data_IF_205967590806
#
_entry.id   IF_205967590806
#
_cell.length_a   1.000
_cell.length_b   1.000
_cell.length_c   1.000
_cell.angle_alpha   90.00
_cell.angle_beta   90.00
_cell.angle_gamma   90.00
#
_symmetry.space_group_name_H-M   'P 1'
#
loop_
_entity.id
_entity.type
_entity.pdbx_description
1 polymer ?
#
# COMPACT_ATOMS: atom_id res chain seq x y z
N UNK A 1 18.93 53.37 -31.77
CA UNK A 1 18.14 51.63 -31.84
C UNK A 1 19.16 50.50 -31.51
N UNK A 2 19.98 50.69 -31.76
CA UNK A 2 21.26 49.71 -31.28
C UNK A 2 20.74 49.13 -29.50
N UNK A 3 20.74 50.38 -28.85
CA UNK A 3 20.53 50.52 -27.18
C UNK A 3 19.37 49.60 -27.09
N UNK A 4 18.53 49.93 -27.72
CA UNK A 4 17.19 49.55 -27.36
C UNK A 4 16.19 48.24 -27.80
N UNK A 5 17.22 47.57 -28.85
CA UNK A 5 17.38 46.21 -29.20
C UNK A 5 18.13 45.49 -28.05
N UNK A 6 18.70 45.90 -27.88
CA UNK A 6 20.29 45.08 -27.12
C UNK A 6 19.26 44.76 -25.44
N UNK A 7 18.68 46.33 -25.04
CA UNK A 7 17.58 45.76 -24.14
C UNK A 7 16.44 45.45 -23.93
N UNK A 8 15.95 44.50 -25.13
CA UNK A 8 14.79 43.88 -25.31
C UNK A 8 15.09 42.43 -25.11
N UNK A 9 16.93 42.51 -25.93
CA UNK A 9 17.16 40.69 -25.49
C UNK A 9 17.34 40.31 -24.76
N UNK A 10 17.87 41.29 -23.78
CA UNK A 10 18.25 41.36 -22.45
C UNK A 10 17.38 41.20 -21.51
N UNK A 11 16.27 41.69 -21.46
CA UNK A 11 15.04 41.40 -21.26
C UNK A 11 14.14 40.07 -21.66
N UNK A 12 14.51 39.51 -22.55
CA UNK A 12 14.07 38.46 -23.14
C UNK A 12 14.48 37.33 -22.34
N UNK A 13 16.20 37.00 -22.48
CA UNK A 13 16.96 36.25 -22.26
C UNK A 13 16.96 36.26 -20.57
N UNK A 14 16.66 37.59 -19.47
CA UNK A 14 16.29 37.31 -18.09
C UNK A 14 15.28 36.85 -17.68
N UNK A 15 13.94 36.59 -18.79
CA UNK A 15 12.83 36.73 -18.42
C UNK A 15 13.01 34.70 -18.91
N UNK A 16 13.51 34.37 -19.84
CA UNK A 16 13.98 32.81 -20.44
C UNK A 16 14.45 32.28 -19.27
N UNK A 17 15.39 32.26 -18.72
CA UNK A 17 16.30 32.27 -17.80
C UNK A 17 15.13 32.37 -16.32
N UNK A 18 14.97 33.23 -15.90
CA UNK A 18 14.04 32.82 -14.74
C UNK A 18 12.85 31.98 -14.81
N UNK A 19 12.36 31.80 -16.23
CA UNK A 19 11.33 30.33 -16.34
C UNK A 19 12.03 29.19 -16.07
N UNK A 20 13.14 29.39 -16.46
CA UNK A 20 13.95 27.84 -16.45
C UNK A 20 14.14 27.51 -14.79
N UNK A 21 14.62 28.76 -14.01
CA UNK A 21 14.94 28.64 -12.63
C UNK A 21 13.59 27.93 -12.07
N UNK A 22 12.55 28.60 -12.45
CA UNK A 22 11.44 28.34 -12.16
C UNK A 22 10.95 26.67 -11.59
N UNK A 23 10.93 26.44 -13.18
CA UNK A 23 10.64 25.29 -13.66
C UNK A 23 11.73 23.74 -13.12
N UNK A 24 12.90 24.49 -12.91
CA UNK A 24 13.99 23.59 -12.43
C UNK A 24 13.67 23.42 -10.88
N UNK A 25 13.31 24.62 -10.07
CA UNK A 25 13.05 24.38 -8.93
C UNK A 25 11.77 23.81 -8.30
N UNK A 26 10.74 23.76 -8.92
CA UNK A 26 9.91 22.85 -8.68
C UNK A 26 9.84 21.43 -9.30
N UNK A 27 11.02 20.91 -9.64
CA UNK A 27 11.45 19.67 -9.69
C UNK A 27 11.10 18.80 -10.90
N UNK A 28 9.92 19.11 -11.79
CA UNK A 28 9.15 19.07 -12.61
C UNK A 28 10.03 18.65 -14.21
N UNK A 29 9.99 17.70 -14.58
CA UNK A 29 10.08 17.35 -16.34
C UNK A 29 9.19 17.88 -17.17
N UNK A 30 9.44 18.83 -18.23
CA UNK A 30 8.60 19.66 -18.99
C UNK A 30 9.08 19.30 -20.55
N UNK A 31 8.15 19.03 -20.95
CA UNK A 31 8.18 18.49 -22.34
C UNK A 31 6.87 19.26 -23.16
N UNK A 32 7.44 20.05 -23.90
CA UNK A 32 6.07 20.76 -25.30
C UNK A 32 6.81 20.33 -26.17
N UNK A 33 5.26 19.73 -26.69
CA UNK A 33 5.33 19.66 -28.34
C UNK A 33 4.30 20.59 -29.00
N UNK A 34 4.44 20.83 -30.08
CA UNK A 34 3.58 21.35 -31.54
C UNK A 34 2.10 20.86 -31.72
N UNK A 35 1.08 21.85 -32.20
CA UNK A 35 -0.07 20.89 -32.31
C UNK A 35 -0.34 19.77 -32.73
N UNK A 36 0.79 19.26 -33.77
CA UNK A 36 0.89 18.03 -34.14
C UNK A 36 1.49 16.65 -33.62
N UNK A 37 1.71 17.07 -32.32
CA UNK A 37 2.65 16.77 -31.40
C UNK A 37 4.33 16.29 -31.83
N UNK A 38 4.94 16.84 -32.38
CA UNK A 38 6.21 17.40 -32.79
C UNK A 38 6.77 17.88 -31.69
N UNK A 39 7.97 17.20 -30.85
CA UNK A 39 8.40 17.97 -29.40
C UNK A 39 9.36 19.29 -30.14
N UNK A 40 8.75 19.93 -29.70
CA UNK A 40 9.90 21.47 -29.72
C UNK A 40 11.11 21.61 -28.60
N UNK A 41 10.45 21.31 -27.30
CA UNK A 41 11.26 21.52 -26.31
C UNK A 41 11.56 20.77 -25.10
N UNK A 42 12.54 20.27 -24.65
CA UNK A 42 12.47 19.53 -23.42
C UNK A 42 13.49 19.77 -22.24
N UNK A 43 13.21 20.58 -20.96
CA UNK A 43 14.00 20.93 -20.01
C UNK A 43 15.14 19.74 -19.36
N UNK A 44 15.84 20.34 -18.63
CA UNK A 44 17.65 19.38 -18.19
C UNK A 44 17.30 18.02 -17.63
N UNK A 45 15.43 18.45 -16.58
CA UNK A 45 15.39 17.43 -15.42
C UNK A 45 14.43 16.10 -16.67
N UNK A 46 14.26 16.43 -17.88
CA UNK A 46 13.17 15.92 -18.61
C UNK A 46 14.18 14.85 -19.10
N UNK A 47 15.12 15.25 -19.75
CA UNK A 47 16.61 15.13 -20.09
C UNK A 47 16.53 13.63 -19.64
N UNK A 48 16.96 14.02 -17.99
CA UNK A 48 17.47 13.01 -16.75
C UNK A 48 17.07 11.68 -16.78
N UNK A 49 15.56 11.81 -16.53
CA UNK A 49 14.57 10.85 -16.23
C UNK A 49 14.03 9.99 -17.95
N UNK A 50 13.95 10.84 -18.82
CA UNK A 50 13.59 10.10 -20.27
C UNK A 50 14.79 9.33 -20.88
N UNK A 51 16.39 9.82 -20.60
CA UNK A 51 17.21 9.16 -21.33
C UNK A 51 17.71 9.78 -22.65
N UNK A 52 16.61 11.01 -23.10
CA UNK A 52 16.56 11.55 -24.14
C UNK A 52 17.47 13.06 -24.37
N UNK A 53 18.38 13.21 -25.34
CA UNK A 53 18.79 14.60 -25.00
C UNK A 53 18.13 15.14 -25.91
N UNK A 54 17.72 16.84 -25.70
CA UNK A 54 16.59 17.67 -26.20
C UNK A 54 16.92 17.69 -27.47
N UNK A 55 17.93 18.16 -28.25
CA UNK A 55 18.48 17.54 -29.68
C UNK A 55 18.53 16.26 -30.44
N UNK A 56 18.08 15.85 -29.78
CA UNK A 56 17.99 13.93 -30.00
C UNK A 56 16.66 13.72 -30.41
N UNK A 57 15.53 15.11 -29.99
CA UNK A 57 14.35 14.85 -29.90
C UNK A 57 13.50 15.99 -30.42
N UNK A 58 13.72 16.68 -30.24
CA UNK A 58 13.54 18.21 -31.64
C UNK A 58 12.69 17.72 -32.76
N UNK A 59 11.47 17.90 -33.58
CA UNK A 59 11.11 17.24 -34.30
C UNK A 59 10.69 15.97 -34.25
N UNK A 60 11.05 15.32 -33.76
CA UNK A 60 10.26 13.57 -33.40
C UNK A 60 8.80 14.03 -32.73
N UNK A 61 8.24 12.54 -32.98
CA UNK A 61 7.15 12.36 -32.24
C UNK A 61 6.69 12.21 -31.01
N UNK A 62 6.21 12.67 -29.77
CA UNK A 62 6.02 12.66 -28.46
C UNK A 62 5.77 11.16 -28.23
N UNK A 63 4.53 10.49 -28.82
CA UNK A 63 4.23 9.28 -28.64
C UNK A 63 6.16 8.18 -29.04
N UNK A 64 6.68 8.21 -29.88
CA UNK A 64 7.50 7.44 -30.31
C UNK A 64 9.05 7.51 -29.08
N UNK A 65 8.92 9.20 -28.72
CA UNK A 65 9.86 9.67 -27.36
C UNK A 65 9.73 9.25 -26.17
N UNK A 66 8.53 9.42 -26.00
CA UNK A 66 7.65 8.82 -23.96
C UNK A 66 6.65 7.86 -24.57
N UNK A 67 7.52 6.68 -24.27
CA UNK A 67 6.28 5.52 -24.22
C UNK A 67 5.75 5.25 -22.67
N UNK A 68 4.01 5.99 -22.77
CA UNK A 68 3.50 5.67 -21.32
C UNK A 68 2.72 4.69 -21.45
N UNK A 69 2.22 4.08 -19.93
CA UNK A 69 1.29 2.93 -20.31
C UNK A 69 0.53 3.31 -18.73
N UNK A 70 -0.38 2.79 -18.23
CA UNK A 70 -1.17 2.42 -17.28
C UNK A 70 -0.90 1.20 -16.69
N UNK A 71 -0.26 1.05 -15.49
CA UNK A 71 0.15 -0.45 -14.98
C UNK A 71 -1.50 -0.74 -14.34
N UNK A 72 -2.17 -0.44 -14.07
CA UNK A 72 -3.75 -0.87 -13.87
C UNK A 72 -4.49 -1.82 -15.03
N UNK A 73 -4.16 -1.17 -15.84
CA UNK A 73 -5.27 -1.29 -17.25
C UNK A 73 -4.64 -2.03 -17.89
N UNK A 74 -2.95 -1.84 -18.08
CA UNK A 74 -2.12 -2.65 -19.23
C UNK A 74 -2.19 -1.84 -20.90
N UNK A 75 -2.91 -0.89 -20.28
CA UNK A 75 -3.08 0.06 -22.20
C UNK A 75 -2.12 0.90 -21.90
N UNK A 76 -1.37 1.50 -23.47
CA UNK A 76 -0.57 1.73 -23.93
C UNK A 76 -1.16 3.79 -23.74
N UNK A 77 -0.73 4.44 -22.97
CA UNK A 77 -1.52 6.14 -23.20
C UNK A 77 -0.48 6.72 -24.51
N UNK A 78 -1.36 6.47 -25.75
CA UNK A 78 -1.29 7.21 -27.00
C UNK A 78 -1.46 8.63 -27.11
N UNK A 79 -1.59 9.10 -28.07
CA UNK A 79 -1.90 10.12 -28.63
C UNK A 79 -2.47 11.44 -27.52
N UNK A 80 -1.67 11.45 -26.94
CA UNK A 80 -1.72 12.95 -25.89
C UNK A 80 -2.51 14.42 -26.29
N UNK A 81 -1.35 14.19 -27.82
CA UNK A 81 -1.37 15.45 -28.34
C UNK A 81 -3.27 15.24 -28.76
N UNK A 82 -3.78 14.33 -29.29
CA UNK A 82 -4.78 14.50 -30.29
C UNK A 82 -5.99 14.55 -28.80
N UNK A 83 -5.80 14.24 -27.70
CA UNK A 83 -6.85 14.35 -26.68
C UNK A 83 -6.82 15.83 -25.68
N UNK A 84 -5.80 16.48 -25.46
CA UNK A 84 -6.16 17.06 -25.22
C UNK A 84 -6.16 18.77 -26.08
N UNK A 85 -5.72 18.30 -27.53
CA UNK A 85 -6.06 19.48 -28.15
C UNK A 85 -8.31 19.08 -28.61
N UNK A 86 -8.84 18.03 -28.62
CA UNK A 86 -10.23 17.97 -28.60
C UNK A 86 -10.92 18.30 -27.30
N UNK A 87 -10.34 18.09 -26.06
CA UNK A 87 -10.50 18.04 -24.35
C UNK A 87 -10.38 20.08 -24.41
N UNK A 88 -9.24 20.24 -25.19
CA UNK A 88 -8.85 21.47 -24.73
C UNK A 88 -8.77 22.46 -23.51
N UNK A 89 -8.67 20.84 -22.51
CA UNK A 89 -8.53 21.33 -20.80
C UNK A 89 -6.93 20.37 -20.44
N UNK A 90 -6.72 20.86 -19.04
CA UNK A 90 -5.65 19.88 -18.57
C UNK A 90 -6.45 18.79 -18.28
N UNK A 91 -5.45 17.60 -19.03
CA UNK A 91 -5.79 16.10 -18.40
C UNK A 91 -4.85 15.36 -17.29
N UNK A 92 -5.14 15.06 -16.29
CA UNK A 92 -4.49 14.20 -15.37
C UNK A 92 -3.99 13.38 -16.01
N UNK A 93 -2.47 12.95 -15.94
CA UNK A 93 -2.18 10.90 -16.18
C UNK A 93 -2.44 10.40 -15.25
N UNK A 94 -3.13 9.26 -15.31
CA UNK A 94 -3.25 7.85 -14.66
C UNK A 94 -2.53 7.97 -13.35
N UNK A 95 -2.78 7.60 -12.15
CA UNK A 95 -1.96 7.12 -10.89
C UNK A 95 -0.86 6.35 -11.12
N UNK A 96 -1.56 5.50 -11.72
CA UNK A 96 0.00 4.08 -12.05
C UNK A 96 0.61 4.33 -13.38
N UNK A 97 0.92 6.03 -14.09
CA UNK A 97 1.45 6.06 -14.81
C UNK A 97 2.69 5.88 -15.34
N UNK A 98 3.45 4.64 -15.61
CA UNK A 98 4.93 4.68 -16.32
C UNK A 98 5.32 4.97 -17.55
N UNK A 99 6.49 5.60 -17.77
CA UNK A 99 7.21 5.95 -18.78
C UNK A 99 8.28 5.65 -18.48
N UNK A 100 8.55 4.51 -20.03
CA UNK A 100 10.08 3.90 -20.10
C UNK A 100 10.48 4.94 -20.95
N UNK A 101 11.76 5.32 -20.14
CA UNK A 101 12.96 5.55 -20.85
C UNK A 101 13.82 5.03 -22.10
N UNK A 102 14.73 5.43 -22.94
CA UNK A 102 15.45 5.21 -23.79
C UNK A 102 16.11 3.71 -23.40
N UNK A 103 16.69 3.96 -22.21
CA UNK A 103 17.37 1.97 -21.98
C UNK A 103 16.65 1.37 -21.47
N UNK A 104 14.68 1.99 -21.50
CA UNK A 104 14.11 0.64 -21.05
C UNK A 104 13.84 0.78 -19.71
N UNK A 105 14.50 1.07 -18.70
CA UNK A 105 13.53 1.74 -17.41
C UNK A 105 12.35 1.84 -16.99
N UNK A 106 11.61 1.29 -16.19
CA UNK A 106 10.53 2.02 -16.02
C UNK A 106 10.35 2.88 -14.75
N UNK A 107 9.54 4.02 -14.65
CA UNK A 107 9.82 5.11 -13.69
C UNK A 107 8.36 5.38 -13.90
N UNK A 108 7.91 5.50 -12.47
CA UNK A 108 6.51 5.96 -12.22
C UNK A 108 6.42 7.67 -12.35
N UNK A 109 6.00 7.54 -13.47
CA UNK A 109 5.79 9.17 -13.21
C UNK A 109 4.12 9.49 -13.05
N UNK A 110 4.00 11.10 -12.66
CA UNK A 110 2.62 11.83 -12.18
C UNK A 110 2.69 13.01 -12.96
N UNK A 111 1.55 13.59 -13.27
CA UNK A 111 1.18 15.01 -12.66
C UNK A 111 0.45 15.05 -14.01
N UNK A 112 0.69 16.66 -15.45
CA UNK A 112 -0.81 16.64 -16.22
C UNK A 112 -0.47 16.86 -17.34
N UNK A 113 -1.29 16.91 -18.60
CA UNK A 113 -1.11 17.31 -19.89
C UNK A 113 -1.83 18.82 -20.03
N UNK A 114 -1.14 19.71 -20.59
CA UNK A 114 -1.99 21.09 -20.26
C UNK A 114 -1.77 21.78 -22.11
N UNK A 115 -3.23 22.19 -22.56
CA UNK A 115 -2.79 23.42 -23.63
C UNK A 115 -2.31 23.79 -23.60
N UNK A 116 -1.33 24.43 -24.42
CA UNK A 116 -0.71 25.75 -24.87
C UNK A 116 -1.63 26.81 -25.80
N UNK A 117 -2.07 27.60 -25.04
CA UNK A 117 -2.75 28.64 -25.93
C UNK A 117 -2.04 29.97 -26.93
N UNK A 118 -2.62 30.16 -27.90
CA UNK A 118 -1.81 31.67 -28.64
C UNK A 118 -2.45 32.75 -28.03
N UNK A 119 -2.07 33.88 -28.73
CA UNK A 119 -2.73 34.99 -28.12
C UNK A 119 -4.10 35.75 -28.42
N UNK A 120 -4.89 34.85 -29.45
CA UNK A 120 -6.57 34.29 -29.72
C UNK A 120 -7.10 33.02 -29.64
N UNK A 121 -5.93 32.33 -28.13
CA UNK A 121 -6.97 31.60 -27.26
C UNK A 121 -7.32 29.98 -28.27
N UNK A 122 -6.54 30.16 -29.69
CA UNK A 122 -6.76 29.09 -30.53
C UNK A 122 -5.04 28.22 -29.58
N UNK A 123 -5.62 26.41 -29.59
CA UNK A 123 -4.57 25.68 -28.75
C UNK A 123 -3.82 25.79 -29.71
N UNK A 124 -2.31 26.19 -29.87
CA UNK A 124 -1.04 26.34 -30.05
C UNK A 124 0.25 25.38 -30.12
N UNK A 125 -0.11 24.51 -28.98
CA UNK A 125 0.64 22.89 -28.56
C UNK A 125 0.43 22.52 -27.57
N UNK A 126 1.14 21.44 -27.02
CA UNK A 126 0.71 21.10 -25.37
C UNK A 126 2.31 20.91 -24.88
N UNK A 127 2.28 21.13 -23.46
CA UNK A 127 3.39 20.96 -22.07
C UNK A 127 2.65 19.67 -21.55
N UNK A 128 3.28 18.95 -21.64
CA UNK A 128 3.72 18.06 -20.43
C UNK A 128 4.52 17.60 -19.84
N UNK A 129 3.96 18.10 -18.42
CA UNK A 129 4.80 18.32 -17.01
C UNK A 129 4.70 16.53 -16.38
N UNK A 130 5.69 16.47 -15.67
CA UNK A 130 5.72 15.11 -14.77
C UNK A 130 6.79 15.15 -14.39
N UNK A 131 6.62 14.24 -12.75
CA UNK A 131 7.63 13.99 -11.85
C UNK A 131 7.50 12.49 -11.66
N UNK A 132 9.14 12.73 -11.07
CA UNK A 132 9.38 10.97 -10.87
C UNK A 132 8.56 10.60 -9.49
N UNK A 133 7.70 9.87 -9.00
CA UNK A 133 6.61 9.92 -8.27
C UNK A 133 7.11 8.72 -7.28
N UNK A 134 8.21 7.78 -7.69
CA UNK A 134 8.56 6.47 -7.25
C UNK A 134 8.92 6.28 -5.84
N UNK A 135 9.55 7.23 -5.62
CA UNK A 135 10.19 7.29 -3.96
C UNK A 135 9.25 7.77 -3.27
N UNK A 136 7.75 8.64 -3.73
CA UNK A 136 6.95 8.86 -2.77
C UNK A 136 5.81 8.24 -2.89
N UNK A 137 5.55 7.21 -4.08
CA UNK A 137 4.24 6.22 -3.86
C UNK A 137 4.68 5.14 -3.28
N UNK A 138 6.24 4.82 -2.99
CA UNK A 138 6.74 3.40 -2.17
C UNK A 138 6.72 4.34 -0.68
N UNK A 139 7.02 5.32 -0.32
CA UNK A 139 6.98 5.78 1.07
C UNK A 139 5.52 5.86 1.50
N UNK A 140 4.66 6.19 0.31
CA UNK A 140 2.58 6.28 0.83
C UNK A 140 2.29 4.66 1.45
N UNK A 141 2.77 3.85 0.12
CA UNK A 141 2.66 2.62 0.32
C UNK A 141 3.25 1.96 1.46
N UNK A 142 4.66 1.92 1.40
CA UNK A 142 5.13 1.58 3.07
C UNK A 142 4.53 2.43 4.42
N UNK A 143 3.95 3.60 4.20
CA UNK A 143 3.24 4.53 5.50
C UNK A 143 1.86 3.56 5.69
N UNK A 144 1.03 2.85 4.55
CA UNK A 144 0.09 2.73 4.60
C UNK A 144 0.02 0.88 4.86
N UNK A 145 0.93 0.27 4.55
CA UNK A 145 1.35 -1.08 5.72
C UNK A 145 1.64 -0.79 6.50
N UNK A 146 2.57 -0.18 7.17
CA UNK A 146 3.03 0.01 8.84
C UNK A 146 1.80 0.69 9.29
N UNK A 147 0.73 1.47 9.01
CA UNK A 147 -0.62 2.04 9.72
C UNK A 147 -1.43 0.66 9.74
N UNK A 148 -1.51 -0.31 8.90
CA UNK A 148 -2.34 -1.20 9.23
C UNK A 148 -2.05 -2.61 9.23
N UNK A 149 -0.49 -2.95 9.14
CA UNK A 149 0.32 -4.54 9.31
C UNK A 149 1.54 -4.13 10.56
N UNK A 150 1.87 -5.01 10.69
CA UNK A 150 2.48 -5.68 11.88
C UNK A 150 4.15 -5.55 11.34
N UNK A 151 4.88 -4.63 11.74
CA UNK A 151 6.32 -4.68 10.69
C UNK A 151 7.14 -6.10 11.58
N UNK A 152 7.32 -6.68 12.24
CA UNK A 152 7.62 -8.08 12.25
C UNK A 152 7.12 -9.45 11.28
N UNK A 153 5.66 -9.53 12.17
CA UNK A 153 5.15 -10.66 11.21
C UNK A 153 4.50 -10.67 10.04
N UNK A 154 4.39 -9.73 9.59
CA UNK A 154 3.63 -9.05 8.21
C UNK A 154 2.06 -9.12 8.46
N UNK A 155 1.73 -9.55 9.36
CA UNK A 155 0.45 -9.81 9.86
C UNK A 155 -0.51 -8.32 9.46
N UNK A 156 -1.88 -8.62 9.78
CA UNK A 156 -2.63 -7.23 9.97
C UNK A 156 -2.78 -7.04 11.25
N UNK A 157 -1.82 -5.45 11.98
CA UNK A 157 -1.94 -5.22 13.04
C UNK A 157 -3.59 -5.03 13.61
N UNK A 158 -3.35 -4.40 15.19
CA UNK A 158 -4.75 -4.27 15.60
C UNK A 158 -5.43 -3.16 15.43
N UNK A 159 -5.37 -2.44 14.51
CA UNK A 159 -6.06 -1.03 13.90
C UNK A 159 -6.79 -1.85 12.85
N UNK A 160 -5.96 -2.74 11.87
CA UNK A 160 -6.77 -2.94 10.62
C UNK A 160 -7.71 -4.43 11.12
N UNK A 161 -7.16 -4.89 12.19
CA UNK A 161 -8.58 -6.19 12.82
C UNK A 161 -9.41 -5.26 13.32
N UNK A 162 -9.70 -4.29 13.73
CA UNK A 162 -10.49 -3.67 14.67
C UNK A 162 -11.71 -3.01 13.21
N UNK A 163 -10.81 -2.60 12.39
CA UNK A 163 -11.43 -1.91 11.51
C UNK A 163 -12.39 -3.20 10.41
N UNK A 164 -11.90 -4.71 10.43
CA UNK A 164 -12.65 -5.36 9.54
C UNK A 164 -13.19 -6.16 10.99
N UNK A 165 -13.51 -6.12 12.03
CA UNK A 165 -14.06 -6.64 13.14
C UNK A 165 -15.60 -5.50 12.88
N UNK A 166 -15.12 -4.28 12.80
CA UNK A 166 -16.64 -2.93 12.80
C UNK A 166 -17.19 -3.63 11.34
N UNK A 167 -16.86 -3.99 10.10
CA UNK A 167 -17.26 -4.18 9.14
C UNK A 167 -17.82 -5.45 8.64
N UNK A 168 -17.66 -6.40 9.88
CA UNK A 168 -18.60 -7.76 10.10
C UNK A 168 -19.70 -7.77 10.62
N UNK A 169 -19.51 -6.50 11.92
CA UNK A 169 -20.65 -6.34 12.50
C UNK A 169 -21.88 -5.90 11.57
N UNK A 170 -21.20 -4.44 11.02
CA UNK A 170 -22.31 -4.14 9.96
C UNK A 170 -22.76 -5.32 8.99
N UNK A 171 -22.00 -6.27 8.81
CA UNK A 171 -22.69 -7.67 7.33
C UNK A 171 -23.42 -8.18 8.61
N UNK A 172 -23.63 -8.73 9.89
CA UNK A 172 -24.11 -9.19 10.88
C UNK A 172 -25.66 -8.57 10.87
N UNK A 173 -25.77 -7.02 11.17
CA UNK A 173 -27.02 -5.83 10.98
C UNK A 173 -27.89 -6.53 9.44
N UNK A 174 -27.06 -6.66 8.49
CA UNK A 174 -27.78 -6.61 7.61
C UNK A 174 -28.20 -7.89 7.24
N UNK A 175 -27.24 -9.30 7.86
CA UNK A 175 -27.91 -10.86 7.95
C UNK A 175 -28.38 -11.33 8.60
N UNK A 176 -29.28 -11.10 9.36
CA UNK A 176 -29.71 -12.80 9.82
C UNK A 176 -28.98 -14.08 10.08
N UNK A 177 -28.57 -14.95 9.16
CA UNK A 177 -28.11 -15.82 9.09
C UNK A 177 -26.54 -16.00 9.24
N UNK A 178 -25.62 -14.57 9.50
CA UNK A 178 -24.52 -14.67 9.48
C UNK A 178 -23.94 -14.23 10.94
N UNK A 179 -23.14 -15.24 11.46
CA UNK A 179 -22.37 -15.66 12.32
C UNK A 179 -21.21 -15.06 12.39
N UNK A 180 -20.65 -14.73 13.30
CA UNK A 180 -18.85 -14.70 13.77
C UNK A 180 -18.43 -15.08 14.47
N UNK A 181 -16.56 -14.95 14.41
CA UNK A 181 -16.19 -15.76 16.47
C UNK A 181 -14.82 -14.97 16.35
N UNK A 182 -14.41 -14.05 17.56
CA UNK A 182 -13.14 -14.26 17.94
C UNK A 182 -12.30 -15.18 18.56
N UNK A 183 -11.20 -15.04 18.01
CA UNK A 183 -10.51 -16.25 19.32
C UNK A 183 -9.27 -15.24 19.71
N UNK A 184 -9.31 -15.20 20.64
CA UNK A 184 -8.18 -14.24 21.00
C UNK A 184 -6.61 -15.03 21.69
N UNK A 185 -5.52 -15.34 21.77
CA UNK A 185 -4.72 -15.51 21.63
C UNK A 185 -3.10 -14.86 22.27
N UNK A 186 -2.74 -15.76 23.63
CA UNK A 186 -1.48 -15.49 23.77
C UNK A 186 -0.61 -16.57 23.67
N UNK A 187 1.25 -16.52 23.59
CA UNK A 187 1.95 -17.27 23.53
C UNK A 187 2.41 -17.70 24.67
N UNK A 188 2.14 -19.10 25.39
CA UNK A 188 2.50 -19.01 26.85
C UNK A 188 4.21 -19.43 27.27
N UNK A 189 4.51 -18.69 27.83
CA UNK A 189 6.07 -18.60 28.20
C UNK A 189 6.70 -18.53 27.31
N UNK A 190 6.00 -17.05 26.34
CA UNK A 190 7.55 -16.46 25.32
C UNK A 190 7.94 -15.78 26.15
N UNK A 191 7.92 -14.86 27.36
CA UNK A 191 8.71 -14.18 28.02
C UNK A 191 10.17 -14.98 28.19
N UNK A 192 10.02 -16.08 28.57
CA UNK A 192 11.22 -17.56 29.15
C UNK A 192 11.91 -17.65 27.59
N UNK A 193 11.86 -17.89 26.28
CA UNK A 193 12.30 -18.06 25.00
C UNK A 193 13.16 -16.59 25.33
N UNK A 194 12.48 -15.98 24.92
CA UNK A 194 12.93 -13.89 25.09
C UNK A 194 14.63 -14.60 26.46
N UNK A 195 14.35 -14.70 27.19
CA UNK A 195 15.28 -14.61 28.73
C UNK A 195 16.12 -15.51 28.16
N UNK A 196 15.78 -17.10 27.33
CA UNK A 196 16.69 -17.97 27.46
C UNK A 196 17.73 -18.02 25.43
N UNK A 197 16.82 -17.50 24.83
CA UNK A 197 17.41 -17.47 23.68
C UNK A 197 17.54 -16.00 22.44
N UNK A 198 17.75 -14.81 23.69
CA UNK A 198 17.47 -13.56 23.35
C UNK A 198 16.78 -13.09 22.29
N UNK A 199 16.56 -12.22 22.22
CA UNK A 199 14.76 -11.22 21.74
C UNK A 199 14.71 -11.11 20.04
N UNK A 200 16.19 -11.45 19.13
CA UNK A 200 16.04 -11.94 17.98
C UNK A 200 15.37 -13.53 17.68
N UNK A 201 15.75 -14.30 18.61
CA UNK A 201 14.95 -15.45 18.16
C UNK A 201 13.44 -15.48 18.73
N UNK A 202 13.24 -14.70 20.09
CA UNK A 202 11.81 -14.37 20.02
C UNK A 202 11.28 -13.65 18.70
N UNK A 203 11.63 -12.86 18.15
CA UNK A 203 11.24 -11.95 17.26
C UNK A 203 11.44 -13.41 16.05
N UNK A 204 11.86 -14.55 15.50
CA UNK A 204 11.79 -15.37 14.54
C UNK A 204 10.72 -16.07 15.27
N UNK A 205 10.85 -16.65 16.26
CA UNK A 205 9.21 -17.66 16.51
C UNK A 205 7.73 -16.76 16.42
N UNK A 206 8.15 -15.39 16.65
CA UNK A 206 6.93 -14.73 16.42
C UNK A 206 6.09 -15.01 14.51
N UNK A 207 7.04 -14.40 13.86
CA UNK A 207 7.40 -14.26 12.50
C UNK A 207 6.81 -16.23 12.06
N UNK A 208 7.93 -16.76 12.71
CA UNK A 208 7.19 -18.46 12.43
C UNK A 208 5.83 -18.88 12.97
N UNK A 209 5.37 -18.36 14.19
CA UNK A 209 3.75 -18.35 14.34
C UNK A 209 2.81 -17.92 13.62
N UNK A 210 2.94 -16.59 13.25
CA UNK A 210 2.24 -16.08 12.75
C UNK A 210 1.99 -16.72 11.10
N UNK A 211 2.94 -17.09 10.36
CA UNK A 211 2.93 -18.33 9.07
C UNK A 211 2.07 -19.47 9.78
N UNK A 212 2.03 -19.84 10.81
CA UNK A 212 1.50 -21.32 11.31
C UNK A 212 0.10 -20.67 11.67
N UNK A 213 -0.10 -19.75 12.07
CA UNK A 213 -1.41 -19.49 12.36
C UNK A 213 -2.49 -19.47 11.31
N UNK A 214 -1.74 -18.42 10.07
CA UNK A 214 -2.32 -18.53 9.10
C UNK A 214 -2.57 -19.85 8.09
N UNK A 215 -1.62 -20.57 8.01
CA UNK A 215 -1.86 -21.90 7.73
C UNK A 215 -2.83 -22.85 8.39
N UNK A 216 -3.48 -22.55 9.49
CA UNK A 216 -4.46 -23.38 10.45
C UNK A 216 -6.17 -22.33 9.82
N UNK A 217 -6.16 -21.24 8.90
CA UNK A 217 -7.27 -20.00 9.13
C UNK A 217 -7.43 -20.53 6.96
N UNK A 218 -8.64 -20.14 7.00
CA UNK A 218 -9.15 -20.59 5.53
C UNK A 218 -9.12 -18.83 5.19
N UNK A 219 -9.44 -18.25 3.46
CA UNK A 219 -8.81 -17.14 3.01
C UNK A 219 -10.25 -16.12 3.20
N UNK A 220 -11.22 -16.75 3.89
CA UNK A 220 -12.18 -15.38 4.44
C UNK A 220 -12.56 -15.11 6.28
N UNK A 221 -10.88 -15.99 6.75
CA UNK A 221 -10.82 -15.57 8.36
C UNK A 221 -9.71 -14.46 8.43
N UNK A 222 -9.75 -13.78 9.21
CA UNK A 222 -8.33 -12.81 9.60
C UNK A 222 -7.58 -13.32 10.98
N UNK A 223 -6.71 -13.35 10.24
CA UNK A 223 -5.20 -13.25 11.39
C UNK A 223 -4.84 -12.15 11.68
N UNK A 224 -4.61 -11.37 13.14
CA UNK A 224 -4.02 -10.31 13.04
C UNK A 224 -2.74 -10.33 14.65
N UNK A 225 -1.38 -9.51 14.75
CA UNK A 225 -1.40 -9.41 16.19
C UNK A 225 -1.43 -8.26 16.55
N UNK A 226 -2.18 -8.10 18.13
CA UNK A 226 -2.23 -6.99 18.96
C UNK A 226 -0.89 -6.46 19.20
N UNK A 227 0.41 -7.38 19.60
CA UNK A 227 1.28 -6.43 20.10
C UNK A 227 1.99 -8.02 20.88
N UNK A 228 3.31 -7.53 21.38
CA UNK A 228 3.74 -8.93 22.18
C UNK A 228 3.79 -10.37 21.16
N UNK A 229 3.26 -11.14 22.13
CA UNK A 229 2.97 -12.37 22.08
C UNK A 229 1.32 -12.85 21.96
N UNK A 230 0.62 -11.95 21.67
CA UNK A 230 -1.03 -11.48 21.44
C UNK A 230 -1.25 -11.63 19.67
N UNK A 231 -2.27 -12.77 19.77
CA UNK A 231 -2.47 -12.54 18.73
C UNK A 231 -4.13 -12.37 18.93
N UNK A 232 -5.25 -12.12 17.65
CA UNK A 232 -6.41 -12.33 17.32
C UNK A 232 -6.88 -12.77 16.11
N UNK A 233 -7.86 -14.01 16.06
CA UNK A 233 -8.08 -14.52 15.01
C UNK A 233 -9.66 -13.85 14.56
N UNK A 234 -10.44 -13.42 13.39
CA UNK A 234 -11.68 -13.16 13.56
C UNK A 234 -12.35 -14.13 12.59
N UNK A 235 -13.06 -15.32 12.81
CA UNK A 235 -13.64 -15.90 12.12
C UNK A 235 -15.06 -15.77 11.93
N UNK A 236 -15.41 -15.28 10.14
CA UNK A 236 -16.35 -15.07 9.65
C UNK A 236 -17.02 -16.03 8.94
N UNK A 237 -18.81 -16.31 9.17
CA UNK A 237 -18.93 -17.18 8.56
C UNK A 237 -19.50 -18.51 9.14
N UNK A 238 -19.54 -18.23 10.50
CA UNK A 238 -19.52 -19.41 11.61
C UNK A 238 -21.06 -19.59 11.56
N UNK A 239 -21.25 -21.61 11.96
CA UNK A 239 -22.44 -21.53 12.18
C UNK A 239 -23.00 -22.03 13.52
N UNK A 240 -21.98 -22.21 14.77
CA UNK A 240 -22.33 -21.93 16.12
C UNK A 240 -20.86 -22.19 16.80
N UNK A 241 -20.60 -22.51 18.07
CA UNK A 241 -19.53 -22.38 19.00
C UNK A 241 -18.69 -23.41 18.36
N UNK A 242 -19.26 -24.89 17.50
CA UNK A 242 -17.92 -25.98 17.53
C UNK A 242 -17.27 -25.64 16.28
N UNK A 243 -17.37 -24.60 15.28
CA UNK A 243 -16.87 -24.14 14.24
C UNK A 243 -15.56 -23.56 14.65
N UNK A 244 -16.10 -22.43 15.92
CA UNK A 244 -14.62 -21.93 16.76
C UNK A 244 -13.54 -22.54 17.19
N UNK A 245 -14.50 -23.86 18.31
CA UNK A 245 -13.87 -24.71 18.91
C UNK A 245 -12.35 -25.25 18.01
N UNK A 246 -13.25 -25.70 17.16
CA UNK A 246 -12.58 -26.51 16.09
C UNK A 246 -11.31 -26.06 15.16
N UNK A 247 -11.35 -24.38 15.07
CA UNK A 247 -10.21 -23.78 14.67
C UNK A 247 -9.47 -23.27 16.10
N UNK A 248 -10.54 -23.58 17.20
CA UNK A 248 -8.83 -23.35 18.56
C UNK A 248 -8.06 -24.70 18.35
N UNK A 249 -8.66 -25.55 18.28
CA UNK A 249 -7.68 -27.05 18.57
C UNK A 249 -7.02 -27.45 17.17
N UNK A 250 -7.46 -26.86 15.78
CA UNK A 250 -6.59 -27.10 15.00
C UNK A 250 -5.38 -26.06 15.00
N UNK A 251 -5.28 -24.90 16.04
CA UNK A 251 -4.16 -24.05 16.17
C UNK A 251 -3.66 -24.72 17.47
N UNK A 252 -4.30 -25.32 18.82
CA UNK A 252 -3.70 -25.92 19.29
C UNK A 252 -2.59 -26.80 19.21
N UNK A 253 -3.52 -28.25 18.26
CA UNK A 253 -2.48 -29.25 17.42
C UNK A 253 -1.22 -28.33 16.70
N UNK A 254 -1.78 -28.19 15.74
CA UNK A 254 -0.92 -26.83 14.69
C UNK A 254 0.56 -26.30 15.59
N UNK A 255 0.45 -25.80 16.93
CA UNK A 255 1.54 -25.16 17.82
C UNK A 255 2.67 -26.30 18.35
N UNK A 256 1.88 -27.23 18.95
CA UNK A 256 2.00 -28.49 19.48
C UNK A 256 3.70 -29.16 18.47
N UNK A 257 3.76 -28.73 17.22
CA UNK A 257 4.64 -29.32 16.37
C UNK A 257 5.74 -28.33 16.89
N UNK A 258 6.94 -28.63 16.72
CA UNK A 258 8.41 -27.82 16.87
C UNK A 258 8.52 -27.42 15.60
N UNK A 259 9.23 -26.10 15.54
CA UNK A 259 9.60 -24.86 15.13
C UNK A 259 11.36 -25.42 15.03
N UNK A 260 11.62 -25.31 13.72
CA UNK A 260 13.18 -25.19 13.92
C UNK A 260 13.31 -23.79 13.43
N UNK A 261 14.07 -23.23 14.28
CA UNK A 261 14.67 -22.14 14.22
C UNK A 261 16.14 -21.71 15.00
N UNK A 262 16.65 -21.64 13.50
CA UNK A 262 18.11 -21.35 13.34
C UNK A 262 19.01 -22.53 13.79
N UNK A 263 18.32 -24.38 13.60
CA UNK A 263 18.67 -25.14 14.34
C UNK A 263 18.66 -25.56 15.68
N UNK A 264 17.76 -25.14 16.23
CA UNK A 264 17.33 -24.96 17.57
C UNK A 264 15.40 -25.08 17.20
N UNK A 265 14.96 -26.74 17.83
CA UNK A 265 13.56 -26.69 18.36
C UNK A 265 13.11 -26.48 19.06
N UNK A 266 12.25 -25.57 18.93
CA UNK A 266 11.32 -24.78 19.74
C UNK A 266 9.62 -25.16 19.69
N UNK A 267 9.29 -25.60 20.93
CA UNK A 267 7.73 -26.13 21.02
C UNK A 267 7.29 -25.16 21.77
N UNK A 268 6.12 -24.21 21.33
CA UNK A 268 5.66 -23.68 22.33
C UNK A 268 3.91 -23.69 22.29
N UNK A 269 3.30 -23.14 22.87
CA UNK A 269 1.54 -23.54 23.00
C UNK A 269 1.14 -22.27 22.95
N UNK A 270 -0.27 -22.16 23.08
CA UNK A 270 -0.97 -21.11 23.59
C UNK A 270 -2.12 -21.10 24.20
N UNK A 271 -2.68 -20.11 25.02
CA UNK A 271 -3.40 -19.55 26.05
C UNK A 271 -4.73 -18.88 24.84
N UNK A 272 -5.83 -19.79 24.63
CA UNK A 272 -7.09 -18.74 23.64
C UNK A 272 -8.20 -18.83 24.04
N UNK A 273 -9.02 -17.75 23.73
CA UNK A 273 -10.13 -17.37 24.52
C UNK A 273 -10.90 -16.56 23.75
N UNK A 274 -12.75 -17.62 23.71
CA UNK A 274 -12.82 -17.90 22.19
C UNK A 274 -14.49 -16.77 22.62
N UNK A 275 -14.72 -15.85 21.44
CA UNK A 275 -16.37 -15.00 21.68
C UNK A 275 -16.81 -15.32 20.86
N UNK A 276 -18.19 -15.19 20.63
CA UNK A 276 -19.10 -15.29 19.38
C UNK A 276 -20.11 -14.04 19.51
N UNK A 277 -20.21 -13.78 18.13
CA UNK A 277 -20.77 -13.14 18.22
C UNK A 277 -22.36 -12.90 18.49
N UNK A 278 -23.26 -14.11 18.60
CA UNK A 278 -24.78 -14.80 19.14
C UNK A 278 -25.08 -14.42 20.88
N UNK A 279 -23.37 -13.82 21.29
CA UNK A 279 -23.90 -13.27 22.69
C UNK A 279 -24.34 -12.20 22.70
N UNK A 280 -25.15 -11.16 22.09
CA UNK A 280 -25.67 -10.34 22.22
C UNK A 280 -24.79 -9.21 22.05
N UNK A 281 -23.82 -8.88 21.54
CA UNK A 281 -22.74 -7.93 21.66
C UNK A 281 -23.07 -6.90 20.46
N UNK A 282 -23.63 -5.70 20.66
CA UNK A 282 -24.05 -4.42 19.99
C UNK A 282 -22.38 -4.20 19.84
N UNK A 283 -21.01 -3.89 20.21
CA UNK A 283 -20.28 -3.19 20.23
C UNK A 283 -19.22 -4.77 19.95
N UNK A 284 -17.89 -3.87 18.67
CA UNK A 284 -16.64 -4.73 18.26
C UNK A 284 -15.51 -4.64 19.62
N UNK A 285 -15.57 -4.05 20.25
CA UNK A 285 -14.64 -4.01 21.97
C UNK A 285 -15.41 -4.87 22.99
N UNK A 286 -16.32 -4.83 22.92
CA UNK A 286 -17.60 -5.82 23.89
C UNK A 286 -16.56 -7.42 23.65
N UNK A 287 -17.12 -7.34 22.63
CA UNK A 287 -16.50 -8.69 21.70
C UNK A 287 -14.88 -9.57 22.41
N UNK A 288 -14.39 -8.59 21.69
CA UNK A 288 -12.65 -8.63 22.05
C UNK A 288 -12.35 -8.67 23.90
N UNK A 289 -13.21 -7.94 24.57
CA UNK A 289 -13.19 -7.93 26.06
C UNK A 289 -13.27 -9.64 26.52
N UNK A 290 -14.40 -9.91 25.74
CA UNK A 290 -14.99 -11.49 26.33
C UNK A 290 -14.09 -12.10 25.85
N UNK A 291 -13.43 -12.40 24.64
CA UNK A 291 -12.44 -13.19 24.50
C UNK A 291 -11.46 -13.06 25.05
N UNK A 292 -10.79 -11.69 25.68
CA UNK A 292 -9.73 -11.73 26.36
C UNK A 292 -9.83 -12.35 27.86
N UNK A 293 -11.12 -11.69 28.44
CA UNK A 293 -11.39 -12.80 29.85
C UNK A 293 -11.41 -14.07 29.48
N UNK A 294 -11.85 -14.65 28.38
CA UNK A 294 -11.81 -16.12 28.55
C UNK A 294 -10.26 -16.82 27.93
N UNK A 295 -9.64 -16.46 27.33
CA UNK A 295 -8.03 -16.39 27.31
C UNK A 295 -7.33 -16.50 28.50
N UNK A 296 -7.98 -15.17 29.38
CA UNK A 296 -7.34 -15.81 30.40
C UNK A 296 -7.97 -16.80 31.64
N UNK A 297 -8.70 -16.99 31.23
CA UNK A 297 -9.54 -18.09 31.81
C UNK A 297 -9.09 -19.62 31.38
N UNK A 298 -8.38 -19.62 30.20
CA UNK A 298 -7.57 -20.83 29.67
C UNK A 298 -6.51 -20.61 30.41
N UNK A 299 -5.66 -19.52 30.50
CA UNK A 299 -4.22 -19.40 31.84
C UNK A 299 -4.29 -19.86 32.64
N UNK A 300 -5.30 -19.44 33.62
CA UNK A 300 -5.35 -19.78 34.78
C UNK A 300 -5.89 -21.36 34.75
N UNK A 301 -6.53 -22.19 33.80
CA UNK A 301 -6.99 -23.56 33.86
C UNK A 301 -5.21 -24.59 33.66
N UNK A 302 -4.30 -23.86 33.14
CA UNK A 302 -3.46 -25.10 33.45
C UNK A 302 -2.59 -24.44 31.88
N UNK A 303 -2.62 -22.96 31.26
CA UNK A 303 -2.51 -22.91 29.63
C UNK A 303 -2.70 -23.75 29.02
N UNK A 304 -1.89 -23.79 27.53
CA UNK A 304 -1.76 -24.21 26.31
C UNK A 304 -3.98 -25.45 26.05
N UNK A 305 -4.29 -24.35 26.12
CA UNK A 305 -6.09 -24.82 26.41
C UNK A 305 -6.82 -23.58 25.64
N UNK A 306 -8.00 -23.77 25.68
CA UNK A 306 -9.16 -22.52 24.83
C UNK A 306 -9.97 -23.22 26.62
N UNK A 307 -10.70 -21.50 26.25
CA UNK A 307 -11.87 -21.44 26.66
C UNK A 307 -12.74 -20.70 26.13
N UNK A 308 -14.30 -20.94 26.27
CA UNK A 308 -15.23 -20.08 25.33
C UNK A 308 -15.93 -18.92 26.58
N UNK A 309 -16.15 -17.67 26.50
CA UNK A 309 -16.81 -17.16 26.78
C UNK A 309 -18.20 -17.32 27.23
N UNK A 310 -18.91 -17.40 28.39
CA UNK A 310 -19.87 -17.68 28.84
C UNK A 310 -20.26 -16.54 30.25
#
# INVERSE_FOLDING_TARGET
>A
MTLYKHQVENRCQETQQRLATILESMGSAVVVADNNGYLEMMNPLAETLTGWKEHEVIGKELGKVLKLFDQETGEIIDNLPAQVMKAGEIIHLPDNCTLVTKDGVEILIGDNVAPIRDRNGNISGIVLIFQDVTKRKQVEAHLLRNAFYDGLTGLPNRVLFLDRLRQTFERKKRRNNFNFGILFLDLDSFKSVNDRFGHAMGDDLLVAIAKRLESCLRGGDTVARFGGDEFAVLLEDIKDVSDAVNVAKRIQESLQHKLDLNGQEIINTASIGIALSANHHEEPRSLLRDADIAMYRAKQAGKANYAVFS
#
